data_IF_456922456539
#
_entry.id   IF_456922456539
#
_cell.length_a   1.000
_cell.length_b   1.000
_cell.length_c   1.000
_cell.angle_alpha   90.00
_cell.angle_beta   90.00
_cell.angle_gamma   90.00
#
_symmetry.space_group_name_H-M   'P 1'
#
loop_
_entity.id
_entity.type
_entity.pdbx_description
1 polymer ?
#
# COMPACT_ATOMS: atom_id res chain seq x y z
N UNK A 1 -1.49 13.76 2.58
CA UNK A 1 -0.37 13.41 3.18
C UNK A 1 0.00 12.15 1.34
N UNK A 2 0.77 12.31 1.20
CA UNK A 2 1.10 11.62 0.16
C UNK A 2 2.52 10.04 0.05
N UNK A 3 2.35 9.19 0.40
CA UNK A 3 3.81 8.32 0.46
C UNK A 3 4.39 7.85 -0.80
N UNK A 4 5.50 7.75 -1.26
CA UNK A 4 6.60 7.31 -1.98
C UNK A 4 6.49 5.71 -1.99
N UNK A 5 6.58 5.34 -3.01
CA UNK A 5 6.99 4.28 -3.71
C UNK A 5 7.48 3.52 -2.32
N UNK A 6 9.04 3.71 -1.92
CA UNK A 6 9.93 3.35 -1.23
C UNK A 6 9.52 3.63 0.54
N UNK A 7 8.59 4.53 0.28
CA UNK A 7 8.56 4.89 1.52
C UNK A 7 6.85 2.95 2.31
N UNK A 8 6.61 3.18 0.99
CA UNK A 8 5.51 2.00 0.98
C UNK A 8 6.20 0.58 1.29
N UNK A 9 7.13 0.57 0.96
CA UNK A 9 7.82 -0.97 1.86
C UNK A 9 7.93 -0.61 2.76
N UNK A 10 8.15 0.37 3.50
CA UNK A 10 8.36 0.44 4.61
C UNK A 10 7.22 -0.42 5.54
N UNK A 11 6.28 0.78 5.00
CA UNK A 11 4.98 0.59 5.52
C UNK A 11 4.11 -0.71 5.32
N UNK A 12 4.10 -1.41 4.20
CA UNK A 12 4.12 -2.88 4.10
C UNK A 12 4.15 -3.88 4.91
N UNK A 13 5.36 -3.55 5.40
CA UNK A 13 6.05 -4.66 7.15
C UNK A 13 5.39 -4.30 7.91
N UNK A 14 4.91 -2.69 8.27
CA UNK A 14 4.14 -2.60 9.30
C UNK A 14 2.80 -3.30 8.89
N UNK A 15 2.38 -2.61 7.60
CA UNK A 15 1.13 -3.83 8.06
C UNK A 15 0.34 -5.13 7.70
N UNK A 16 1.63 -5.74 7.18
CA UNK A 16 1.64 -7.18 7.62
C UNK A 16 1.90 -7.69 8.71
N UNK A 17 2.40 -6.94 9.72
CA UNK A 17 2.97 -7.58 10.63
C UNK A 17 1.98 -7.71 12.16
N UNK A 18 1.19 -6.51 12.08
CA UNK A 18 0.57 -5.75 12.82
C UNK A 18 0.50 -5.62 14.38
N UNK A 19 2.15 -5.63 14.47
CA UNK A 19 2.25 -5.50 15.78
C UNK A 19 3.70 -5.03 15.58
N UNK A 20 4.02 -3.50 16.77
CA UNK A 20 4.80 -3.02 16.90
C UNK A 20 5.92 -3.56 16.55
N UNK A 21 6.98 -2.84 15.81
CA UNK A 21 8.44 -3.51 15.51
C UNK A 21 9.53 -2.29 15.36
N UNK A 22 10.89 -2.96 15.91
CA UNK A 22 12.00 -2.41 16.28
C UNK A 22 12.17 -2.00 14.52
N UNK A 23 13.28 -0.68 14.81
CA UNK A 23 13.80 -0.62 14.00
C UNK A 23 14.54 -1.34 12.97
N UNK A 24 15.51 -2.24 13.43
CA UNK A 24 16.30 -3.83 13.16
C UNK A 24 15.39 -4.60 12.57
N UNK A 25 13.92 -4.88 13.10
CA UNK A 25 13.44 -6.05 12.45
C UNK A 25 12.48 -5.29 11.07
N UNK A 26 12.48 -3.95 10.91
CA UNK A 26 11.92 -3.26 9.58
C UNK A 26 13.05 -3.51 8.46
N UNK A 27 14.12 -3.51 9.13
CA UNK A 27 15.91 -3.04 8.17
C UNK A 27 15.90 -4.74 7.71
N UNK A 28 15.35 -5.91 8.41
CA UNK A 28 15.55 -7.15 8.27
C UNK A 28 14.62 -7.51 6.97
N UNK A 29 13.62 -6.69 7.64
CA UNK A 29 12.28 -7.60 6.74
C UNK A 29 12.14 -6.37 4.89
N UNK A 30 12.51 -5.41 4.99
CA UNK A 30 12.55 -4.29 3.74
C UNK A 30 14.02 -4.07 3.06
N UNK A 31 15.72 -4.40 3.60
CA UNK A 31 16.27 -3.42 3.12
C UNK A 31 16.93 -4.89 1.85
N UNK A 32 16.81 -6.26 2.48
CA UNK A 32 17.69 -7.41 1.86
C UNK A 32 16.64 -7.13 0.19
N UNK A 33 15.48 -7.11 0.07
CA UNK A 33 14.99 -7.35 -1.31
C UNK A 33 15.18 -6.27 -2.09
N UNK A 34 15.18 -5.14 -1.22
CA UNK A 34 15.90 -3.85 -1.87
C UNK A 34 17.38 -3.18 -2.26
N UNK A 35 18.23 -4.37 -1.50
CA UNK A 35 19.49 -4.01 -2.00
C UNK A 35 19.99 -2.60 -0.93
N UNK A 36 19.16 -2.09 0.17
CA UNK A 36 19.04 -1.01 1.11
C UNK A 36 19.68 -1.51 1.58
N UNK A 37 20.88 -0.15 2.39
CA UNK A 37 21.41 0.37 3.80
C UNK A 37 20.71 0.48 4.88
N UNK A 38 20.68 -0.03 5.68
CA UNK A 38 20.00 0.28 7.41
C UNK A 38 19.79 2.36 7.23
N UNK A 39 20.83 2.88 6.87
CA UNK A 39 20.99 4.02 6.46
C UNK A 39 19.42 4.47 5.98
N UNK A 40 19.12 3.90 5.00
CA UNK A 40 18.60 4.44 3.94
C UNK A 40 16.96 4.06 4.74
N UNK A 41 16.60 2.86 5.68
CA UNK A 41 15.64 2.20 6.09
C UNK A 41 14.92 3.44 7.29
N UNK A 42 16.66 3.90 7.87
CA UNK A 42 16.44 4.79 8.96
C UNK A 42 16.18 6.16 8.32
N UNK A 43 16.20 6.68 7.35
CA UNK A 43 15.91 7.98 6.26
C UNK A 43 14.45 7.85 6.49
N UNK A 44 14.19 6.40 5.27
CA UNK A 44 12.51 5.95 5.30
C UNK A 44 11.31 6.48 6.39
N UNK A 45 11.78 5.58 7.52
CA UNK A 45 11.37 5.72 8.87
C UNK A 45 11.16 7.16 9.40
N UNK A 46 12.23 7.90 9.44
CA UNK A 46 12.03 9.89 9.78
C UNK A 46 10.99 10.68 8.98
N UNK A 47 11.13 10.07 7.39
CA UNK A 47 10.26 11.06 6.65
C UNK A 47 8.57 10.29 7.07
N UNK A 48 8.45 8.83 7.22
CA UNK A 48 6.96 8.13 7.74
C UNK A 48 6.57 9.22 9.11
N UNK A 49 8.10 9.50 10.20
CA UNK A 49 7.28 10.17 11.36
C UNK A 49 6.95 11.56 11.20
N UNK A 50 7.12 12.21 9.91
CA UNK A 50 6.87 13.55 9.95
C UNK A 50 6.24 13.48 9.01
N UNK A 51 5.42 12.52 8.35
CA UNK A 51 4.34 12.46 7.84
C UNK A 51 3.34 12.42 8.43
N UNK A 52 3.78 12.02 9.80
CA UNK A 52 2.67 10.81 10.70
C UNK A 52 1.76 10.24 9.77
N UNK A 53 2.46 8.78 9.45
CA UNK A 53 1.88 7.86 8.67
C UNK A 53 2.18 6.83 9.68
N UNK A 54 3.38 7.05 10.72
CA UNK A 54 3.88 6.12 11.69
C UNK A 54 3.98 6.48 12.73
N UNK A 55 3.48 6.08 13.97
CA UNK A 55 4.73 6.81 15.13
C UNK A 55 5.40 5.56 15.92
N UNK A 56 6.22 6.10 17.31
CA UNK A 56 7.24 5.72 17.36
C UNK A 56 7.01 5.77 19.40
N UNK A 57 6.88 4.29 19.59
CA UNK A 57 7.14 4.33 21.03
C UNK A 57 8.65 3.96 21.79
N UNK A 58 8.77 4.69 22.90
CA UNK A 58 10.42 4.10 23.47
C UNK A 58 10.04 3.02 23.70
N UNK A 59 10.62 2.15 23.97
CA UNK A 59 10.53 0.58 24.27
C UNK A 59 12.13 0.32 24.83
N UNK A 60 12.57 0.74 26.16
CA UNK A 60 13.87 0.11 26.49
C UNK A 60 14.91 1.51 25.82
N UNK A 61 15.84 0.91 25.62
CA UNK A 61 16.71 1.53 24.52
C UNK A 61 16.62 1.60 22.97
N UNK A 62 15.16 0.98 22.53
CA UNK A 62 15.15 1.17 21.05
C UNK A 62 13.49 1.51 21.05
N UNK A 63 13.20 1.76 20.10
CA UNK A 63 11.92 2.43 19.61
C UNK A 63 11.19 1.39 19.09
N UNK A 64 10.16 1.18 19.06
CA UNK A 64 9.20 0.82 18.32
C UNK A 64 7.86 1.29 17.07
N UNK A 65 7.92 0.83 16.28
CA UNK A 65 7.25 1.88 15.29
C UNK A 65 5.63 1.16 14.64
N UNK A 66 4.78 1.55 14.65
CA UNK A 66 3.97 1.19 14.64
C UNK A 66 3.16 2.21 13.10
N UNK A 67 1.98 1.31 12.50
CA UNK A 67 1.38 2.21 11.46
C UNK A 67 0.17 3.15 11.91
N UNK A 68 0.28 4.30 11.68
CA UNK A 68 -0.91 5.01 11.99
C UNK A 68 -2.14 5.13 10.60
N UNK A 69 -1.19 5.49 9.48
CA UNK A 69 -1.96 5.59 8.22
C UNK A 69 -2.56 3.56 8.01
N UNK A 70 -3.83 3.79 7.38
CA UNK A 70 -4.46 2.49 7.05
C UNK A 70 -3.97 2.26 6.18
N UNK A 71 -3.49 1.04 5.62
CA UNK A 71 -3.34 0.72 4.51
C UNK A 71 -4.88 0.21 3.56
N UNK A 72 -5.86 0.46 3.54
CA UNK A 72 -6.70 0.47 2.96
C UNK A 72 -7.26 1.95 2.90
N UNK A 73 -6.54 3.02 3.20
CA UNK A 73 -6.89 4.34 2.87
C UNK A 73 -5.67 4.85 1.93
N UNK A 74 -4.41 4.16 1.63
CA UNK A 74 -3.48 4.27 1.14
C UNK A 74 -3.62 4.06 -0.18
N UNK A 75 -4.15 2.56 -0.42
CA UNK A 75 -4.98 1.47 -1.45
C UNK A 75 -5.59 2.60 -2.20
N UNK A 76 -7.14 3.22 -1.34
CA UNK A 76 -7.84 3.67 -1.93
C UNK A 76 -7.21 5.31 -2.36
N UNK A 77 -6.21 5.94 -2.20
CA UNK A 77 -5.79 7.13 -2.65
C UNK A 77 -4.88 7.04 -3.96
N UNK A 78 -4.26 5.52 -3.47
CA UNK A 78 -3.20 5.67 -4.66
C UNK A 78 -4.10 5.12 -6.11
N UNK A 79 -5.30 4.15 -5.80
CA UNK A 79 -6.13 3.71 -6.74
C UNK A 79 -6.33 5.06 -7.86
N UNK A 80 -7.57 5.90 -7.12
CA UNK A 80 -8.16 7.20 -7.21
C UNK A 80 -7.01 7.97 -8.20
N UNK A 81 -6.07 8.30 -7.27
CA UNK A 81 -5.07 9.10 -8.45
C UNK A 81 -4.71 8.51 -9.48
N UNK A 82 -4.37 7.25 -9.83
CA UNK A 82 -4.19 6.25 -10.91
C UNK A 82 -5.24 6.63 -12.20
N UNK A 83 -6.30 6.27 -11.33
CA UNK A 83 -7.76 6.09 -12.29
C UNK A 83 -8.07 7.76 -12.51
N UNK A 84 -7.78 8.44 -12.02
CA UNK A 84 -7.82 10.12 -11.96
C UNK A 84 -7.08 10.61 -13.56
N UNK A 85 -5.67 10.27 -13.40
CA UNK A 85 -4.86 10.72 -14.11
C UNK A 85 -4.76 9.90 -15.58
N UNK A 86 -5.55 8.84 -15.48
CA UNK A 86 -4.96 7.99 -16.46
C UNK A 86 -6.16 7.29 -17.19
N UNK A 87 -6.94 7.53 -16.41
CA UNK A 87 -8.45 7.08 -17.11
C UNK A 87 -9.51 7.72 -16.71
N UNK A 88 -9.26 8.82 -16.69
CA UNK A 88 -10.57 10.29 -16.03
C UNK A 88 -11.41 9.87 -15.54
N UNK A 89 -10.74 9.11 -14.01
CA UNK A 89 -11.51 8.90 -13.12
C UNK A 89 -12.47 7.21 -13.17
N UNK A 90 -12.45 7.14 -14.46
CA UNK A 90 -13.15 5.60 -14.86
C UNK A 90 -12.96 4.28 -14.42
N UNK A 91 -13.68 3.36 -14.08
CA UNK A 91 -12.94 2.19 -14.19
C UNK A 91 -13.00 1.54 -15.18
N UNK A 92 -14.05 1.43 -15.67
CA UNK A 92 -14.49 0.78 -17.12
C UNK A 92 -13.12 0.78 -17.79
N UNK A 93 -12.71 2.03 -18.58
CA UNK A 93 -11.02 2.10 -19.25
C UNK A 93 -10.54 1.61 -18.90
N UNK A 94 -10.09 1.54 -17.41
CA UNK A 94 -8.98 0.83 -17.12
C UNK A 94 -9.07 -0.93 -16.95
N UNK A 95 -10.51 -1.53 -16.90
CA UNK A 95 -10.46 -3.02 -16.98
C UNK A 95 -10.12 -3.19 -18.65
N UNK A 96 -10.73 -2.55 -19.57
CA UNK A 96 -10.66 -2.70 -20.61
C UNK A 96 -9.38 -2.83 -21.17
N UNK A 97 -8.40 -1.54 -20.63
CA UNK A 97 -6.57 -1.19 -20.95
C UNK A 97 -6.30 -2.61 -20.56
N UNK A 98 -6.58 -3.27 -19.70
CA UNK A 98 -5.92 -4.39 -18.73
C UNK A 98 -6.25 -5.87 -20.00
N UNK A 99 -7.86 -6.33 -20.28
CA UNK A 99 -8.33 -6.93 -21.38
C UNK A 99 -8.16 -7.18 -22.15
N UNK A 100 -7.02 -5.81 -22.95
CA UNK A 100 -6.58 -5.92 -23.91
C UNK A 100 -4.84 -6.10 -23.47
N UNK A 101 -4.21 -5.39 -23.55
CA UNK A 101 -2.57 -5.33 -23.14
C UNK A 101 -2.25 -7.03 -22.52
N UNK A 102 -3.25 -7.34 -21.33
CA UNK A 102 -2.81 -8.72 -20.49
C UNK A 102 -4.09 -9.81 -20.59
N UNK A 103 -3.97 -10.31 -20.08
CA UNK A 103 -4.72 -11.76 -20.31
C UNK A 103 -5.36 -11.76 -19.13
N UNK A 104 -6.56 -11.37 -18.95
CA UNK A 104 -7.30 -11.72 -17.66
C UNK A 104 -7.67 -12.96 -17.51
N UNK A 105 -7.43 -13.88 -16.34
CA UNK A 105 -7.24 -15.08 -15.80
C UNK A 105 -8.94 -15.49 -16.28
N UNK A 106 -9.60 -16.76 -15.79
CA UNK A 106 -10.56 -17.02 -15.61
C UNK A 106 -11.42 -16.66 -14.22
N UNK A 107 -10.30 -16.65 -13.40
CA UNK A 107 -10.66 -16.28 -12.05
C UNK A 107 -11.13 -14.45 -11.85
N UNK A 108 -10.18 -13.88 -12.50
CA UNK A 108 -10.58 -12.85 -12.40
C UNK A 108 -11.74 -12.02 -13.17
N UNK A 109 -11.99 -12.72 -14.39
CA UNK A 109 -13.44 -12.45 -14.83
C UNK A 109 -14.37 -12.50 -14.09
N UNK A 110 -14.37 -14.25 -13.14
CA UNK A 110 -15.38 -14.48 -12.46
C UNK A 110 -15.90 -13.53 -11.28
N UNK A 111 -14.31 -12.97 -10.95
CA UNK A 111 -14.80 -12.15 -9.71
C UNK A 111 -15.56 -10.77 -10.39
N UNK A 112 -14.87 -10.37 -11.64
CA UNK A 112 -15.31 -9.25 -11.88
C UNK A 112 -17.07 -9.51 -12.31
N UNK A 113 -17.24 -10.46 -12.71
CA UNK A 113 -19.04 -10.66 -13.23
C UNK A 113 -19.35 -10.94 -12.13
N UNK A 114 -19.01 -11.32 -10.86
CA UNK A 114 -19.80 -11.70 -9.28
C UNK A 114 -19.92 -9.99 -8.67
N UNK A 115 -18.89 -8.89 -8.97
CA UNK A 115 -19.41 -8.04 -8.56
C UNK A 115 -20.15 -6.99 -9.39
N UNK A 116 -19.93 -7.18 -10.19
CA UNK A 116 -20.51 -6.56 -11.20
C UNK A 116 -22.40 -6.83 -11.27
N UNK A 117 -23.01 -7.87 -10.50
CA UNK A 117 -23.79 -9.01 -9.97
C UNK A 117 -24.69 -8.04 -9.29
N UNK A 118 -23.44 -8.05 -8.22
CA UNK A 118 -23.85 -7.63 -7.04
C UNK A 118 -24.34 -6.15 -6.53
N UNK A 119 -23.53 -5.31 -7.76
CA UNK A 119 -23.32 -3.53 -7.24
C UNK A 119 -24.71 -3.61 -8.46
N UNK A 120 -25.10 -4.36 -9.62
CA UNK A 120 -26.49 -4.30 -10.16
C UNK A 120 -27.56 -4.48 -9.18
N UNK A 121 -27.91 -5.58 -8.20
CA UNK A 121 -28.61 -5.55 -7.31
C UNK A 121 -28.99 -4.50 -6.14
N UNK A 122 -27.72 -3.84 -5.81
CA UNK A 122 -27.64 -2.76 -4.59
C UNK A 122 -28.16 -1.81 -5.33
N UNK A 123 -28.76 -1.32 -6.29
CA UNK A 123 -29.39 -0.54 -7.03
C UNK A 123 -30.73 -0.89 -7.60
N UNK A 124 -31.28 -1.48 -7.70
CA UNK A 124 -32.45 -1.89 -7.53
C UNK A 124 -33.43 -1.56 -6.29
#
# INVERSE_FOLDING_TARGET
MRISEAESVVMEVLWREQAPQSGEDIVAAAAPAQGWQEATVKTLLNRLLKKKAIAAERDGRRYLYRALLKRGDYVHAESKSLLDRLYGGRVGPLVAHFSERMKLTRKDIAEIKALIEELDRDKR
#
